data_IF_284950757398
#
_entry.id   IF_284950757398
#
_cell.length_a   1.000
_cell.length_b   1.000
_cell.length_c   1.000
_cell.angle_alpha   90.00
_cell.angle_beta   90.00
_cell.angle_gamma   90.00
#
_symmetry.space_group_name_H-M   'P 1'
#
loop_
_entity.id
_entity.type
_entity.pdbx_description
1 polymer ?
#
# COMPACT_ATOMS: atom_id res chain seq x y z
N UNK A 1 -21.38 9.92 0.59
CA UNK A 1 -20.70 10.51 0.21
C UNK A 1 -19.51 9.47 0.24
N UNK A 2 -18.71 9.59 -0.89
CA UNK A 2 -17.93 8.47 -1.22
C UNK A 2 -16.20 9.06 -0.61
N UNK A 3 -16.20 8.70 0.14
CA UNK A 3 -15.00 8.62 1.34
C UNK A 3 -13.79 7.71 0.62
N UNK A 4 -13.46 8.19 0.10
CA UNK A 4 -12.41 7.30 -0.72
C UNK A 4 -10.86 7.87 0.17
N UNK A 5 -10.53 7.62 1.05
CA UNK A 5 -9.42 6.77 1.93
C UNK A 5 -8.32 6.13 1.49
N UNK A 6 -7.49 6.23 1.00
CA UNK A 6 -6.32 5.29 0.20
C UNK A 6 -5.13 5.88 1.63
N UNK A 7 -5.03 4.21 1.96
CA UNK A 7 -3.69 4.17 3.12
C UNK A 7 -3.04 3.54 1.89
N UNK A 8 -1.47 3.89 1.46
CA UNK A 8 -0.98 3.26 0.84
C UNK A 8 0.38 2.44 1.93
N UNK A 9 0.54 1.67 1.63
CA UNK A 9 1.24 0.51 2.78
C UNK A 9 2.32 0.40 3.29
N UNK A 10 3.36 0.61 4.15
CA UNK A 10 2.84 0.12 5.94
C UNK A 10 3.50 -0.34 6.92
N UNK A 11 5.11 -0.40 6.56
CA UNK A 11 6.33 -0.46 7.47
C UNK A 11 6.85 0.29 7.72
N UNK A 12 6.68 1.41 6.98
CA UNK A 12 7.68 2.73 7.38
C UNK A 12 6.76 4.11 7.45
N UNK A 13 5.96 4.17 6.98
CA UNK A 13 5.08 5.55 7.11
C UNK A 13 3.82 5.27 6.25
N UNK A 14 2.73 5.98 7.15
CA UNK A 14 1.39 5.90 7.31
C UNK A 14 0.48 7.33 7.55
N UNK A 15 -0.15 7.63 6.76
CA UNK A 15 -0.53 9.34 6.31
C UNK A 15 -2.16 9.13 6.24
N UNK A 16 -3.01 9.44 7.01
CA UNK A 16 -4.52 10.50 6.98
C UNK A 16 -4.99 10.90 6.28
N UNK A 17 -5.10 11.24 4.44
CA UNK A 17 -5.16 12.02 3.52
C UNK A 17 -6.60 12.53 3.61
N UNK A 18 -7.39 13.32 3.58
CA UNK A 18 -8.83 14.24 3.47
C UNK A 18 -8.81 14.41 1.96
N UNK A 19 -9.26 14.30 1.38
CA UNK A 19 -9.55 15.00 0.16
C UNK A 19 -10.40 13.69 -1.39
N UNK A 20 -9.92 14.52 -2.58
CA UNK A 20 -10.52 13.75 -3.57
C UNK A 20 -10.31 13.15 -4.13
N UNK A 21 -9.32 12.33 -3.70
CA UNK A 21 -8.49 10.96 -4.04
C UNK A 21 -7.18 11.23 -3.91
N UNK A 22 -5.92 10.36 -4.09
CA UNK A 22 -4.57 10.07 -4.93
C UNK A 22 -4.42 10.31 -6.04
N UNK A 23 -3.22 11.73 -5.72
CA UNK A 23 -2.74 12.08 -7.29
C UNK A 23 -1.54 11.91 -7.35
N UNK A 24 -0.77 11.93 -8.39
CA UNK A 24 0.51 12.14 -8.73
C UNK A 24 1.49 12.79 -7.84
N UNK A 25 1.08 13.99 -7.45
CA UNK A 25 1.68 15.08 -6.07
C UNK A 25 1.25 14.29 -4.85
N UNK A 26 0.77 14.16 -4.68
CA UNK A 26 0.42 13.08 -3.41
C UNK A 26 1.26 11.92 -3.26
N UNK A 27 1.30 11.33 -4.47
CA UNK A 27 2.17 9.96 -4.25
C UNK A 27 3.51 10.44 -4.59
N UNK A 28 3.93 10.84 -4.93
CA UNK A 28 5.54 11.44 -5.04
C UNK A 28 5.77 12.17 -3.27
N UNK A 29 5.28 12.99 -3.29
CA UNK A 29 5.20 13.24 -1.50
C UNK A 29 5.17 11.94 -0.56
N UNK A 30 4.54 11.08 -0.43
CA UNK A 30 4.74 9.86 -0.06
C UNK A 30 5.90 9.24 -0.19
N UNK A 31 6.64 9.29 -1.46
CA UNK A 31 7.60 8.39 -1.79
C UNK A 31 9.10 9.12 -1.34
N UNK A 32 8.90 10.36 -1.09
CA UNK A 32 9.41 10.98 -0.57
C UNK A 32 9.73 11.09 0.90
N UNK A 33 8.41 10.93 1.77
CA UNK A 33 8.53 10.34 3.38
C UNK A 33 9.07 9.25 3.00
N UNK A 34 9.15 8.21 2.25
CA UNK A 34 10.20 6.85 2.77
C UNK A 34 11.22 6.87 2.37
N UNK A 35 11.50 7.68 1.35
CA UNK A 35 13.01 7.94 1.30
C UNK A 35 13.73 8.72 2.58
N UNK A 36 13.09 9.36 3.09
CA UNK A 36 13.13 10.42 4.39
C UNK A 36 13.80 9.25 5.50
N UNK A 37 12.87 8.37 5.57
CA UNK A 37 12.55 7.24 6.89
C UNK A 37 13.73 6.32 6.99
N UNK A 38 13.60 5.75 5.30
CA UNK A 38 14.35 5.09 5.45
C UNK A 38 16.26 5.20 4.95
N UNK A 39 16.08 6.55 5.00
CA UNK A 39 18.08 7.06 4.23
C UNK A 39 17.92 6.34 2.90
N UNK A 40 19.60 6.80 2.87
CA UNK A 40 20.09 5.85 1.15
C UNK A 40 21.07 5.17 1.67
N UNK A 41 21.40 4.73 2.86
CA UNK A 41 22.69 4.00 2.67
C UNK A 41 22.45 2.35 2.90
N UNK A 42 21.08 1.60 2.57
CA UNK A 42 20.71 0.69 2.13
C UNK A 42 19.86 0.58 0.59
N UNK A 43 19.89 -0.22 -0.25
CA UNK A 43 19.18 -0.62 -1.29
C UNK A 43 17.59 -0.87 -0.77
N UNK A 44 16.93 -0.46 -1.49
CA UNK A 44 15.71 -1.10 -1.35
C UNK A 44 14.85 -0.99 -2.71
N UNK A 45 13.80 -1.82 -3.21
CA UNK A 45 13.04 -2.15 -4.47
C UNK A 45 12.02 -1.57 -3.60
N UNK A 46 11.03 -0.39 -4.18
CA UNK A 46 9.68 -0.27 -4.09
C UNK A 46 8.94 -0.70 -5.10
N UNK A 47 8.23 -1.99 -4.50
CA UNK A 47 6.57 -2.83 -5.20
C UNK A 47 5.60 -1.84 -5.05
N UNK A 48 4.98 -1.28 -6.37
CA UNK A 48 3.62 -0.67 -6.50
C UNK A 48 2.60 -1.61 -7.77
N UNK A 49 1.60 -0.92 -7.28
CA UNK A 49 0.96 -1.36 -8.89
C UNK A 49 0.92 -0.01 -9.28
N UNK A 50 0.15 -0.92 -10.61
CA UNK A 50 0.48 -0.46 -12.02
C UNK A 50 -0.55 0.75 -12.82
N UNK A 51 -1.18 1.72 -11.72
CA UNK A 51 -2.06 2.86 -12.09
C UNK A 51 -1.43 3.49 -12.37
N UNK A 52 -1.96 4.41 -13.33
CA UNK A 52 -1.80 5.90 -14.53
C UNK A 52 -0.87 6.74 -13.71
N UNK A 53 -1.34 7.01 -12.66
CA UNK A 53 -1.26 8.33 -12.09
C UNK A 53 0.23 8.21 -10.95
N UNK A 54 0.93 6.66 -11.04
CA UNK A 54 2.41 6.27 -10.95
C UNK A 54 3.22 6.85 -11.92
N UNK A 55 2.77 6.95 -13.25
CA UNK A 55 3.81 7.61 -14.47
C UNK A 55 3.82 8.62 -14.84
N UNK A 56 2.71 9.81 -14.09
CA UNK A 56 2.88 11.09 -14.76
C UNK A 56 3.54 12.03 -14.40
N UNK A 57 4.72 11.47 -13.56
CA UNK A 57 5.92 12.38 -13.04
C UNK A 57 7.13 11.83 -13.55
N UNK A 58 7.60 11.61 -14.69
CA UNK A 58 8.77 10.38 -14.85
C UNK A 58 10.12 11.41 -14.14
N UNK A 59 10.24 12.92 -14.26
CA UNK A 59 11.59 13.37 -13.89
C UNK A 59 11.80 13.04 -11.93
N UNK A 60 10.70 12.87 -11.34
CA UNK A 60 10.70 12.74 -9.84
C UNK A 60 11.43 11.01 -9.95
N UNK A 61 11.21 10.37 -10.39
CA UNK A 61 11.82 9.14 -10.68
C UNK A 61 13.11 9.20 -11.16
N UNK A 62 13.63 9.52 -11.39
CA UNK A 62 15.41 10.42 -12.08
C UNK A 62 16.10 10.71 -10.94
N UNK A 63 15.53 11.04 -9.46
CA UNK A 63 16.22 11.20 -8.32
C UNK A 63 15.89 10.21 -7.33
N UNK A 64 14.74 9.46 -7.54
CA UNK A 64 14.52 8.42 -6.19
C UNK A 64 15.59 7.39 -6.53
N UNK A 65 15.87 7.39 -5.11
CA UNK A 65 16.87 6.44 -4.80
C UNK A 65 16.85 5.26 -4.71
N UNK A 66 15.33 4.49 -4.90
CA UNK A 66 15.10 3.26 -5.14
C UNK A 66 14.42 2.73 -6.69
N UNK A 67 15.09 1.25 -6.63
CA UNK A 67 14.17 1.07 -7.70
C UNK A 67 12.82 0.87 -7.42
N UNK A 68 12.26 1.00 -8.70
CA UNK A 68 10.84 1.29 -8.78
C UNK A 68 10.52 -0.45 -9.36
N UNK A 69 9.22 -1.05 -9.21
CA UNK A 69 9.02 -1.80 -9.59
C UNK A 69 7.14 -2.18 -10.50
N UNK A 70 6.83 -2.27 -10.85
CA UNK A 70 5.34 -2.30 -11.19
C UNK A 70 4.69 -3.87 -11.28
N UNK A 71 3.59 -3.83 -10.30
CA UNK A 71 2.95 -5.39 -10.23
C UNK A 71 2.21 -5.56 -12.04
N UNK A 72 1.94 -6.54 -12.38
CA UNK A 72 1.21 -7.12 -13.53
C UNK A 72 0.08 -6.15 -13.40
N UNK A 73 -0.59 -6.05 -14.31
CA UNK A 73 -2.30 -5.03 -14.13
C UNK A 73 -2.97 -6.33 -14.03
N UNK A 74 -4.05 -6.21 -13.22
CA UNK A 74 -4.99 -7.17 -12.63
C UNK A 74 -4.61 -8.21 -11.94
N UNK A 75 -3.96 -8.29 -11.53
CA UNK A 75 -3.17 -9.16 -10.53
C UNK A 75 -3.15 -8.74 -9.20
N UNK A 76 -4.24 -8.14 -7.99
CA UNK A 76 -4.26 -8.13 -6.95
C UNK A 76 -3.72 -8.77 -5.86
N UNK A 77 -3.82 -10.15 -6.26
CA UNK A 77 -2.97 -11.37 -5.67
C UNK A 77 -1.31 -11.24 -5.22
N UNK A 78 -0.82 -10.28 -5.97
CA UNK A 78 0.94 -9.87 -6.24
C UNK A 78 0.59 -9.09 -5.14
N UNK A 79 -0.39 -8.06 -4.18
CA UNK A 79 -0.16 -7.21 -3.81
C UNK A 79 -0.32 -7.34 -2.52
N UNK A 80 0.82 -7.21 -2.20
CA UNK A 80 0.70 -7.76 -0.18
C UNK A 80 0.01 -6.89 0.58
N UNK A 81 -0.07 -5.16 -0.02
CA UNK A 81 -1.00 -4.32 0.46
C UNK A 81 -2.63 -4.51 0.61
N UNK A 82 -2.78 -5.45 -0.82
CA UNK A 82 -4.43 -5.90 -0.38
C UNK A 82 -4.46 -6.54 0.81
N UNK A 83 -3.94 -7.29 1.32
CA UNK A 83 -4.56 -8.16 2.49
C UNK A 83 -3.88 -6.98 4.13
N UNK A 84 -3.38 -6.48 4.38
CA UNK A 84 -2.93 -5.33 5.03
C UNK A 84 -4.41 -4.30 5.07
N UNK A 85 -4.31 -3.72 3.60
CA UNK A 85 -6.07 -3.06 3.73
C UNK A 85 -6.84 -3.84 4.24
N UNK A 86 -7.26 -5.49 3.79
CA UNK A 86 -8.61 -5.71 4.49
C UNK A 86 -8.34 -6.16 5.50
N UNK A 87 -7.47 -6.50 6.42
CA UNK A 87 -7.39 -6.78 8.16
C UNK A 87 -7.57 -5.23 8.46
N UNK A 88 -7.15 -3.67 7.99
CA UNK A 88 -7.10 -3.09 8.53
C UNK A 88 -8.61 -2.48 8.22
N UNK A 89 -9.42 -2.50 7.18
CA UNK A 89 -10.59 -2.33 7.13
C UNK A 89 -11.45 -2.74 7.92
N UNK A 90 -11.07 -3.85 8.18
CA UNK A 90 -12.27 -4.90 9.46
C UNK A 90 -12.13 -4.47 10.25
N UNK A 91 -10.67 -3.94 10.95
CA UNK A 91 -10.80 -3.82 12.50
C UNK A 91 -10.61 -2.36 12.56
N UNK A 92 -11.21 -1.55 11.53
CA UNK A 92 -11.87 -0.10 11.57
C UNK A 92 -13.46 -0.50 12.11
N UNK A 93 -13.83 -1.24 11.17
CA UNK A 93 -15.54 -1.71 11.08
C UNK A 93 -15.91 -2.32 11.93
N UNK A 94 -14.81 -2.97 13.26
CA UNK A 94 -15.36 -4.63 13.76
C UNK A 94 -16.92 -3.53 14.80
N UNK A 95 -16.26 -2.76 15.59
CA UNK A 95 -17.46 -2.42 16.51
C UNK A 95 -17.90 -1.28 16.18
N UNK A 96 -18.18 -0.16 15.17
CA UNK A 96 -19.31 0.53 14.86
C UNK A 96 -18.91 0.87 13.64
N UNK A 97 -19.96 1.74 12.30
CA UNK A 97 -19.77 2.46 11.53
C UNK A 97 -19.22 3.89 12.26
N UNK A 98 -18.11 4.35 11.95
CA UNK A 98 -17.34 5.81 11.90
C UNK A 98 -18.48 6.65 12.19
N UNK A 99 -18.00 7.79 12.46
CA UNK A 99 -19.23 8.74 12.89
C UNK A 99 -18.31 10.28 12.21
N UNK A 100 -17.44 10.18 12.08
CA UNK A 100 -16.93 11.27 11.06
C UNK A 100 -15.49 10.98 11.05
N UNK A 101 -14.59 12.39 10.55
CA UNK A 101 -13.01 12.03 9.62
C UNK A 101 -12.62 11.78 10.76
N UNK A 102 -12.43 12.30 12.07
CA UNK A 102 -11.52 12.42 13.10
C UNK A 102 -11.80 10.70 13.84
N UNK A 103 -13.01 10.14 13.89
CA UNK A 103 -12.90 9.18 14.30
C UNK A 103 -12.45 8.25 13.61
N UNK A 104 -12.98 7.99 11.94
CA UNK A 104 -12.17 6.93 11.14
C UNK A 104 -10.48 6.99 11.40
N UNK A 105 -10.43 8.66 10.86
CA UNK A 105 -8.91 8.74 11.04
C UNK A 105 -8.00 8.15 12.39
N UNK A 106 -8.93 8.28 13.94
CA UNK A 106 -8.19 7.64 14.96
C UNK A 106 -8.64 6.30 14.84
N UNK A 107 -9.49 5.62 14.05
CA UNK A 107 -9.66 4.20 14.29
C UNK A 107 -8.78 3.63 13.31
N UNK A 108 -8.47 4.36 12.10
CA UNK A 108 -7.44 3.77 11.71
C UNK A 108 -5.81 3.80 11.38
N UNK A 109 -5.67 4.63 12.59
CA UNK A 109 -4.55 5.04 12.83
C UNK A 109 -4.05 3.55 14.67
N UNK A 110 -5.12 3.50 14.89
CA UNK A 110 -5.37 2.09 16.47
C UNK A 110 -5.37 1.21 15.46
N UNK A 111 -5.77 1.01 14.33
CA UNK A 111 -5.36 -0.15 13.40
C UNK A 111 -4.35 -0.54 13.07
N UNK A 112 -3.62 0.16 12.15
CA UNK A 112 -2.44 0.35 12.04
C UNK A 112 -1.47 0.08 12.99
N UNK A 113 -1.35 0.76 14.71
CA UNK A 113 -0.74 0.59 15.44
C UNK A 113 -1.11 -0.81 15.96
N UNK A 114 -1.87 -1.96 15.30
CA UNK A 114 -1.79 -3.21 16.03
C UNK A 114 -1.25 -4.42 14.56
N UNK A 115 -1.39 -3.88 13.72
CA UNK A 115 -0.45 -4.58 12.58
C UNK A 115 0.93 -5.09 13.18
N UNK A 116 1.19 -6.36 13.31
CA UNK A 116 2.69 -7.06 14.07
C UNK A 116 3.41 -7.27 12.82
N UNK A 117 4.72 -7.35 12.59
CA UNK A 117 5.85 -7.89 12.08
C UNK A 117 5.31 -9.25 11.18
N UNK A 118 5.03 -9.80 12.32
CA UNK A 118 4.64 -11.00 11.92
C UNK A 118 3.41 -11.43 10.86
N UNK A 119 2.55 -10.50 11.06
CA UNK A 119 1.65 -10.27 10.01
C UNK A 119 2.02 -9.77 8.73
N UNK A 120 2.89 -8.28 8.82
CA UNK A 120 3.60 -7.92 7.53
C UNK A 120 3.94 -8.98 6.66
N UNK A 121 5.10 -10.09 7.23
CA UNK A 121 5.75 -11.23 6.74
C UNK A 121 4.68 -12.07 6.21
N UNK A 122 3.19 -11.90 6.56
CA UNK A 122 2.64 -13.07 6.15
C UNK A 122 1.75 -13.08 4.85
N UNK A 123 1.55 -11.73 5.17
CA UNK A 123 0.74 -10.79 3.70
C UNK A 123 2.29 -10.97 2.56
N UNK A 124 3.30 -10.85 2.83
CA UNK A 124 4.61 -10.62 1.58
C UNK A 124 4.68 -12.10 1.16
N UNK A 125 4.44 -13.18 2.71
CA UNK A 125 4.96 -14.68 2.16
C UNK A 125 3.43 -15.05 0.97
N UNK A 126 2.66 -14.89 0.98
CA UNK A 126 1.42 -15.09 1.20
C UNK A 126 1.09 -14.57 -0.99
N UNK A 127 1.65 -13.36 -0.38
CA UNK A 127 1.33 -12.85 -2.33
C UNK A 127 2.69 -13.35 -3.05
N UNK A 128 3.99 -13.94 -2.21
CA UNK A 128 4.52 -14.74 -3.30
C UNK A 128 4.63 -16.03 -3.20
N UNK A 129 3.68 -16.77 -2.60
CA UNK A 129 3.13 -17.75 -3.02
C UNK A 129 2.69 -18.42 -4.31
N UNK A 130 2.09 -17.05 -4.96
CA UNK A 130 1.51 -17.22 -6.41
C UNK A 130 2.27 -16.77 -7.04
N UNK A 131 3.69 -16.38 -6.91
CA UNK A 131 4.96 -16.41 -8.02
C UNK A 131 5.08 -17.88 -8.96
N UNK A 132 4.93 -18.95 -8.86
CA UNK A 132 5.10 -19.81 -9.59
C UNK A 132 4.25 -20.15 -10.26
N UNK A 133 2.79 -20.05 -10.00
CA UNK A 133 1.67 -20.33 -10.73
C UNK A 133 1.87 -19.15 -11.74
N UNK A 134 2.44 -17.86 -11.51
CA UNK A 134 2.09 -17.33 -12.63
C UNK A 134 3.49 -17.38 -13.67
N UNK A 135 4.56 -17.83 -13.17
CA UNK A 135 5.87 -18.50 -14.09
C UNK A 135 5.00 -19.32 -14.45
N UNK A 136 4.31 -20.46 -14.50
CA UNK A 136 3.62 -21.70 -14.59
C UNK A 136 2.48 -21.26 -15.83
N UNK A 137 2.17 -20.12 -15.82
CA UNK A 137 0.86 -19.20 -16.70
C UNK A 137 -0.52 -20.03 -15.67
N UNK A 138 -0.49 -20.68 -14.82
CA UNK A 138 -1.40 -21.31 -14.35
C UNK A 138 -2.46 -20.16 -13.54
N UNK A 139 -3.89 -20.79 -13.54
CA UNK A 139 -5.14 -20.04 -13.20
C UNK A 139 -5.33 -19.47 -11.83
N UNK A 140 -5.24 -18.43 -11.31
CA UNK A 140 -5.13 -18.27 -9.99
C UNK A 140 -6.81 -18.53 -8.88
N UNK A 141 -6.71 -19.48 -8.33
CA UNK A 141 -8.15 -19.60 -7.53
C UNK A 141 -8.74 -18.26 -7.15
N UNK A 142 -9.98 -18.46 -7.57
CA UNK A 142 -10.23 -17.09 -6.59
C UNK A 142 -10.72 -17.29 -5.34
N UNK A 143 -10.26 -17.01 -4.26
CA UNK A 143 -10.73 -16.88 -2.98
C UNK A 143 -12.13 -16.04 -2.90
#
# INVERSE_FOLDING_TARGET
MQTSFFVLVFIVYCEAIVGRGVNSSIFNKFLTKIRETLGTEQIYTTVIDNVRFHHSNPEFYDDYPYEIKYLPRYSPFLNPCEEAFNLIKNQVRRDSRPTGANDLIQRMRSACATVTSAQLLGFVLHSESFSNMCLNEEDIPRN
#
